data_IF_884218648751
#
_entry.id   IF_884218648751
#
_cell.length_a   1.000
_cell.length_b   1.000
_cell.length_c   1.000
_cell.angle_alpha   90.00
_cell.angle_beta   90.00
_cell.angle_gamma   90.00
#
_symmetry.space_group_name_H-M   'P 1'
#
loop_
_entity.id
_entity.type
_entity.pdbx_description
1 polymer ?
#
# COMPACT_ATOMS: atom_id res chain seq x y z
N UNK A 1 57.74 -13.54 -6.23
CA UNK A 1 56.71 -12.37 -7.35
C UNK A 1 55.20 -13.16 -6.87
N UNK A 2 54.54 -12.65 -6.33
CA UNK A 2 53.08 -13.03 -6.07
C UNK A 2 52.68 -14.51 -5.75
N UNK A 3 52.48 -14.94 -4.11
CA UNK A 3 51.99 -15.78 -3.86
C UNK A 3 50.44 -15.70 -3.70
N UNK A 4 49.87 -16.21 -4.53
CA UNK A 4 48.05 -16.25 -4.46
C UNK A 4 47.61 -16.64 -3.21
N UNK A 5 46.81 -15.65 -2.61
CA UNK A 5 45.86 -15.68 -1.00
C UNK A 5 44.72 -16.48 -2.19
N UNK A 6 44.09 -17.82 -2.50
CA UNK A 6 42.90 -18.22 -2.45
C UNK A 6 42.40 -17.70 -1.00
N UNK A 7 41.42 -16.92 -1.13
CA UNK A 7 39.69 -16.73 -0.09
C UNK A 7 39.41 -17.65 -0.53
N UNK A 8 38.77 -18.99 0.10
CA UNK A 8 38.03 -19.78 0.13
C UNK A 8 36.62 -19.67 0.88
N UNK A 9 35.49 -18.63 0.23
CA UNK A 9 34.01 -18.74 1.02
C UNK A 9 33.24 -19.82 0.81
N UNK A 10 33.12 -20.54 2.12
CA UNK A 10 32.06 -22.15 1.57
C UNK A 10 33.04 -23.27 1.43
N UNK A 11 33.22 -23.51 2.57
CA UNK A 11 33.65 -25.11 2.42
C UNK A 11 32.74 -26.20 2.51
N UNK A 12 32.51 -26.91 1.15
CA UNK A 12 31.39 -28.00 1.27
C UNK A 12 31.89 -29.22 2.00
N UNK A 13 32.70 -29.40 3.37
CA UNK A 13 32.66 -30.70 3.48
C UNK A 13 32.68 -30.71 5.40
N UNK A 14 31.55 -30.87 5.98
CA UNK A 14 31.62 -31.12 6.74
C UNK A 14 30.85 -32.57 7.80
N UNK A 15 31.75 -33.26 8.29
CA UNK A 15 31.15 -34.79 8.71
C UNK A 15 31.43 -34.92 9.87
N UNK A 16 30.98 -33.61 10.75
CA UNK A 16 31.10 -33.98 12.32
C UNK A 16 30.06 -33.71 12.78
N UNK A 17 29.50 -34.02 14.27
CA UNK A 17 28.36 -33.93 15.04
C UNK A 17 28.44 -33.22 15.63
N UNK A 18 27.99 -31.87 15.68
CA UNK A 18 28.28 -30.65 16.20
C UNK A 18 27.13 -30.68 17.58
N UNK A 19 27.14 -31.14 18.50
CA UNK A 19 26.30 -31.01 20.17
C UNK A 19 26.59 -29.26 20.46
N UNK A 20 25.13 -28.85 20.49
CA UNK A 20 25.34 -27.98 20.70
C UNK A 20 24.02 -28.09 22.01
N UNK A 21 23.54 -27.97 22.84
CA UNK A 21 23.14 -28.01 23.48
C UNK A 21 21.98 -26.69 24.16
N UNK A 22 21.11 -26.81 22.64
CA UNK A 22 20.06 -25.87 22.78
C UNK A 22 18.81 -26.53 23.80
N UNK A 23 18.13 -25.62 24.71
CA UNK A 23 17.14 -25.91 25.49
C UNK A 23 16.11 -26.39 24.96
N UNK A 24 15.66 -27.68 24.86
CA UNK A 24 14.56 -28.48 24.15
C UNK A 24 12.87 -27.64 24.63
N UNK A 25 13.02 -26.42 24.15
CA UNK A 25 11.80 -25.83 24.21
C UNK A 25 10.66 -27.21 23.28
N UNK A 26 10.09 -28.13 23.99
CA UNK A 26 9.52 -29.10 23.57
C UNK A 26 7.85 -28.70 23.01
N UNK A 27 8.26 -27.72 21.95
CA UNK A 27 6.76 -27.50 20.87
C UNK A 27 7.44 -27.86 19.58
N UNK A 28 6.90 -29.16 19.49
CA UNK A 28 6.79 -30.01 18.64
C UNK A 28 6.55 -29.56 16.89
N UNK A 29 7.35 -28.95 16.29
CA UNK A 29 7.08 -28.25 15.31
C UNK A 29 7.22 -29.52 14.29
N UNK A 30 7.41 -31.01 14.28
CA UNK A 30 7.65 -31.72 13.99
C UNK A 30 7.81 -32.33 12.81
N UNK A 31 6.81 -31.35 11.65
CA UNK A 31 6.95 -31.82 10.50
C UNK A 31 7.68 -30.71 9.67
N UNK A 32 8.36 -31.04 9.89
CA UNK A 32 9.42 -30.22 8.41
C UNK A 32 9.92 -31.03 7.65
N UNK A 33 10.04 -30.05 6.60
CA UNK A 33 10.20 -30.82 5.23
C UNK A 33 11.87 -31.68 5.86
N UNK A 34 11.60 -33.39 5.46
CA UNK A 34 12.95 -33.30 5.79
C UNK A 34 14.28 -33.48 4.29
N UNK A 35 13.42 -33.60 3.46
CA UNK A 35 14.31 -33.26 2.18
C UNK A 35 15.21 -31.60 2.04
N UNK A 36 14.46 -31.15 2.57
CA UNK A 36 14.80 -29.35 2.71
C UNK A 36 15.80 -29.32 3.72
N UNK A 37 15.57 -30.24 5.16
CA UNK A 37 16.51 -30.12 5.61
C UNK A 37 17.92 -30.41 4.97
N UNK A 38 17.78 -31.89 4.67
CA UNK A 38 19.18 -32.37 4.05
C UNK A 38 19.68 -31.74 2.69
N UNK A 39 18.84 -30.78 2.27
CA UNK A 39 19.10 -29.95 1.23
C UNK A 39 19.93 -28.35 1.77
N UNK A 40 19.42 -28.21 2.68
CA UNK A 40 19.85 -26.91 3.61
C UNK A 40 21.15 -27.43 3.95
N UNK A 41 21.42 -28.60 5.00
CA UNK A 41 22.51 -28.98 5.13
C UNK A 41 23.61 -29.01 4.05
N UNK A 42 23.40 -29.39 3.07
CA UNK A 42 24.71 -29.36 2.15
C UNK A 42 24.81 -28.18 1.69
N UNK A 43 24.11 -27.16 1.16
CA UNK A 43 24.16 -26.52 -0.23
C UNK A 43 24.12 -24.82 1.03
N UNK A 44 23.41 -24.64 2.09
CA UNK A 44 22.99 -23.70 2.59
C UNK A 44 23.74 -23.19 4.03
N UNK A 45 23.73 -24.30 4.62
CA UNK A 45 24.12 -24.38 6.11
C UNK A 45 25.63 -23.32 6.27
N UNK A 46 26.63 -24.11 5.15
CA UNK A 46 28.01 -23.11 5.50
C UNK A 46 27.86 -21.70 5.57
N UNK A 47 27.35 -21.18 4.59
CA UNK A 47 27.15 -19.63 4.88
C UNK A 47 26.15 -19.17 6.08
N UNK A 48 25.14 -19.80 6.12
CA UNK A 48 23.30 -19.65 7.05
C UNK A 48 23.47 -19.68 8.11
N UNK A 49 24.63 -20.91 8.63
CA UNK A 49 24.33 -21.40 10.07
C UNK A 49 23.64 -23.00 10.05
N UNK A 50 24.19 -23.56 10.66
CA UNK A 50 23.41 -24.93 11.01
C UNK A 50 22.26 -24.51 11.50
N UNK A 51 21.97 -23.62 12.63
CA UNK A 51 20.52 -23.12 13.18
C UNK A 51 19.62 -21.76 12.32
N UNK A 52 20.25 -21.69 11.28
CA UNK A 52 20.25 -20.79 10.32
C UNK A 52 20.59 -18.89 11.35
N UNK A 53 21.23 -18.93 12.34
CA UNK A 53 21.56 -17.74 12.52
C UNK A 53 22.77 -16.95 11.82
N UNK A 54 22.87 -17.34 11.09
CA UNK A 54 23.86 -16.54 10.26
C UNK A 54 25.39 -16.75 10.34
N UNK A 55 25.85 -16.53 9.46
CA UNK A 55 27.83 -16.50 10.01
C UNK A 55 28.29 -15.25 9.37
N UNK A 56 29.86 -14.25 9.73
CA UNK A 56 30.30 -13.27 8.77
C UNK A 56 30.02 -13.45 7.70
N UNK A 57 29.73 -14.31 6.88
CA UNK A 57 29.62 -14.34 5.43
C UNK A 57 28.02 -14.49 5.32
N UNK A 58 27.41 -15.05 5.07
CA UNK A 58 26.12 -14.80 5.60
C UNK A 58 24.61 -15.21 6.36
N UNK A 59 23.83 -14.24 5.53
CA UNK A 59 22.87 -13.37 6.18
C UNK A 59 22.41 -14.58 7.34
N UNK A 60 21.41 -13.83 8.41
CA UNK A 60 20.45 -15.11 9.29
C UNK A 60 19.26 -15.31 8.22
N UNK A 61 18.89 -16.41 8.78
CA UNK A 61 17.57 -17.12 7.96
C UNK A 61 15.74 -16.78 8.87
N UNK A 62 16.67 -16.47 10.64
CA UNK A 62 15.84 -16.39 11.21
C UNK A 62 14.91 -15.48 11.77
N UNK A 63 14.11 -14.71 11.34
CA UNK A 63 13.18 -13.90 11.33
C UNK A 63 13.53 -13.04 9.76
N UNK A 64 13.61 -13.75 8.68
CA UNK A 64 14.65 -13.20 7.54
C UNK A 64 13.12 -12.46 6.70
N UNK A 65 13.58 -11.24 6.09
CA UNK A 65 12.56 -10.34 5.72
C UNK A 65 11.35 -11.18 4.01
N UNK A 66 12.36 -12.38 3.87
CA UNK A 66 11.89 -13.10 2.63
C UNK A 66 10.88 -14.04 3.01
N UNK A 67 10.81 -14.43 5.04
CA UNK A 67 10.20 -15.30 5.10
C UNK A 67 8.47 -14.99 5.45
N UNK A 68 8.22 -14.37 4.69
CA UNK A 68 6.26 -13.77 4.29
C UNK A 68 5.48 -15.11 3.95
N UNK A 69 6.39 -16.08 3.56
CA UNK A 69 5.50 -17.06 2.69
C UNK A 69 6.85 -17.99 2.31
N UNK A 70 6.48 -19.34 2.05
CA UNK A 70 7.05 -20.34 1.55
C UNK A 70 7.37 -20.10 -0.36
N UNK A 71 6.27 -19.72 -0.75
CA UNK A 71 6.28 -19.68 -2.32
C UNK A 71 7.48 -18.19 -2.51
N UNK A 72 7.19 -17.41 -1.55
CA UNK A 72 7.91 -16.21 -1.78
C UNK A 72 9.21 -16.54 -1.35
N UNK A 73 9.73 -17.19 -0.23
CA UNK A 73 10.75 -17.39 0.52
C UNK A 73 11.62 -18.56 -0.97
N UNK A 74 10.80 -19.72 -1.91
CA UNK A 74 11.34 -20.57 -2.47
C UNK A 74 11.78 -19.90 -3.99
N UNK A 75 11.10 -18.56 -4.29
CA UNK A 75 10.95 -18.06 -5.44
C UNK A 75 12.40 -16.83 -5.16
N UNK A 76 12.51 -16.47 -4.19
CA UNK A 76 13.91 -15.91 -3.90
C UNK A 76 15.41 -16.59 -3.96
N UNK A 77 15.05 -17.74 -2.93
CA UNK A 77 16.01 -19.02 -3.07
C UNK A 77 16.07 -19.39 -4.47
N UNK A 78 15.35 -19.24 -5.70
CA UNK A 78 15.57 -20.00 -7.33
C UNK A 78 16.04 -19.01 -7.88
N UNK A 79 16.23 -17.19 -7.53
CA UNK A 79 16.87 -16.31 -8.20
C UNK A 79 17.88 -15.97 -7.49
N UNK A 80 18.20 -16.06 -6.39
CA UNK A 80 19.62 -15.60 -5.47
C UNK A 80 20.63 -16.69 -4.94
N UNK A 81 20.19 -17.86 -4.69
CA UNK A 81 20.91 -18.84 -3.95
C UNK A 81 20.92 -20.49 -5.00
N UNK A 82 21.80 -21.37 -4.60
CA UNK A 82 22.96 -21.20 -4.04
C UNK A 82 24.22 -19.94 -4.51
N UNK A 83 25.12 -19.46 -3.83
CA UNK A 83 26.15 -18.81 -4.17
C UNK A 83 27.26 -18.98 -3.83
N UNK A 84 28.28 -19.18 -4.96
CA UNK A 84 29.46 -19.49 -4.53
C UNK A 84 30.32 -19.98 -5.83
N UNK A 85 31.77 -20.49 -5.37
CA UNK A 85 32.77 -20.29 -6.71
C UNK A 85 32.18 -21.39 -7.76
N UNK A 86 31.66 -22.63 -7.51
CA UNK A 86 31.39 -23.74 -7.52
C UNK A 86 30.44 -23.65 -7.78
N UNK A 87 28.59 -22.92 -7.51
CA UNK A 87 27.56 -23.13 -7.70
C UNK A 87 27.07 -22.06 -8.49
N UNK A 88 25.59 -22.42 -8.51
CA UNK A 88 25.20 -21.70 -9.95
C UNK A 88 23.02 -21.67 -9.10
N UNK A 89 22.88 -20.53 -9.72
CA UNK A 89 21.55 -20.49 -8.98
C UNK A 89 20.49 -21.50 -9.05
N UNK A 90 20.79 -22.08 -10.35
CA UNK A 90 20.00 -23.19 -10.87
C UNK A 90 20.28 -25.02 -10.11
N UNK A 91 21.30 -24.60 -8.97
CA UNK A 91 21.62 -26.17 -8.13
C UNK A 91 20.15 -25.78 -7.37
N UNK A 92 19.72 -25.00 -7.15
CA UNK A 92 18.74 -25.00 -5.97
C UNK A 92 17.51 -24.52 -6.91
N UNK A 93 16.32 -24.57 -7.42
CA UNK A 93 15.88 -24.05 -8.27
C UNK A 93 14.32 -25.48 -8.21
N UNK A 94 13.11 -24.80 -8.44
CA UNK A 94 11.79 -25.19 -8.07
C UNK A 94 11.46 -26.43 -6.60
N UNK A 95 11.61 -27.94 -7.05
CA UNK A 95 11.05 -28.49 -6.08
C UNK A 95 12.67 -27.97 -5.09
N UNK A 96 13.67 -28.23 -4.88
CA UNK A 96 14.69 -27.92 -4.41
C UNK A 96 14.40 -26.51 -3.40
N UNK A 97 13.87 -25.73 -4.14
CA UNK A 97 13.69 -24.12 -3.57
C UNK A 97 12.55 -24.54 -2.55
N UNK A 98 11.60 -25.19 -2.87
CA UNK A 98 10.62 -25.14 -2.72
C UNK A 98 10.74 -25.71 -1.18
N UNK A 99 11.27 -27.15 -0.63
CA UNK A 99 11.56 -28.41 -0.14
C UNK A 99 12.63 -27.26 1.36
N UNK A 100 13.39 -26.48 0.75
CA UNK A 100 14.24 -25.59 1.54
C UNK A 100 13.82 -24.55 2.31
N UNK A 101 12.91 -23.60 1.08
CA UNK A 101 11.85 -22.50 2.16
C UNK A 101 11.11 -23.31 3.16
N UNK A 102 10.25 -24.58 2.79
CA UNK A 102 9.62 -25.17 3.88
C UNK A 102 10.12 -25.47 4.91
N UNK A 103 11.72 -25.97 5.10
CA UNK A 103 12.66 -26.10 6.04
C UNK A 103 12.71 -24.88 6.80
N UNK A 104 13.28 -23.73 6.07
CA UNK A 104 13.30 -22.43 6.54
C UNK A 104 12.52 -21.72 7.40
N UNK A 105 10.96 -21.92 7.20
CA UNK A 105 10.04 -21.47 7.08
C UNK A 105 9.83 -22.44 8.99
N UNK A 106 9.96 -23.49 8.77
CA UNK A 106 9.56 -24.47 9.91
C UNK A 106 10.15 -24.32 10.98
N UNK A 107 11.32 -24.48 10.63
CA UNK A 107 12.43 -24.92 11.62
C UNK A 107 13.32 -23.90 12.24
N UNK A 108 12.90 -22.52 11.43
CA UNK A 108 13.68 -21.12 11.85
C UNK A 108 12.38 -19.82 12.16
N UNK A 109 11.38 -20.30 11.53
CA UNK A 109 10.70 -19.09 11.56
C UNK A 109 9.44 -19.53 12.59
N UNK A 110 9.07 -20.68 12.86
CA UNK A 110 7.87 -21.33 13.21
C UNK A 110 7.63 -20.77 14.69
N UNK A 111 8.19 -20.68 15.23
CA UNK A 111 7.78 -19.43 16.37
C UNK A 111 6.91 -18.17 16.15
N UNK A 112 8.25 -17.46 15.68
CA UNK A 112 7.69 -16.17 14.91
C UNK A 112 6.60 -16.38 14.30
N UNK A 113 6.01 -17.10 13.43
CA UNK A 113 4.67 -17.49 12.59
C UNK A 113 3.60 -18.06 13.38
N UNK A 114 3.73 -19.06 14.52
CA UNK A 114 3.26 -19.25 15.29
C UNK A 114 2.63 -17.50 16.66
N UNK A 115 3.70 -16.88 16.86
CA UNK A 115 3.39 -15.34 17.74
C UNK A 115 2.60 -14.60 16.84
N UNK A 116 3.07 -14.83 15.42
CA UNK A 116 2.69 -13.72 14.86
C UNK A 116 0.79 -14.18 14.50
N UNK A 117 0.92 -15.42 14.05
CA UNK A 117 -0.60 -15.88 14.05
C UNK A 117 -1.39 -15.96 15.39
N UNK A 118 -0.65 -16.30 16.58
CA UNK A 118 -1.75 -15.64 17.63
C UNK A 118 -2.05 -14.11 18.09
N UNK A 119 -1.30 -13.67 17.60
CA UNK A 119 -1.19 -12.27 17.95
C UNK A 119 -2.64 -11.46 17.07
N UNK A 120 -2.92 -12.02 16.16
CA UNK A 120 -4.10 -12.24 14.81
C UNK A 120 -5.39 -12.90 14.87
N UNK A 121 -5.09 -13.83 16.30
CA UNK A 121 -6.24 -14.76 16.89
C UNK A 121 -7.53 -13.80 17.35
N UNK A 122 -8.36 -13.65 17.30
CA UNK A 122 -9.84 -12.31 16.87
C UNK A 122 -9.77 -11.61 16.16
N UNK A 123 -8.93 -11.26 15.00
CA UNK A 123 -8.64 -10.28 13.91
C UNK A 123 -9.71 -11.31 12.58
N UNK A 124 -10.72 -10.58 12.40
CA UNK A 124 -11.83 -11.00 11.39
C UNK A 124 -11.90 -10.25 10.35
N UNK A 125 -11.64 -10.87 8.84
CA UNK A 125 -11.93 -9.84 8.09
C UNK A 125 -13.68 -9.65 7.55
N UNK A 126 -13.63 -7.89 7.91
CA UNK A 126 -15.37 -7.52 7.59
C UNK A 126 -16.06 -8.47 6.27
N UNK A 127 -16.98 -8.99 6.18
CA UNK A 127 -17.98 -9.17 5.71
C UNK A 127 -17.75 -7.99 4.28
N UNK A 128 -18.00 -8.38 2.87
CA UNK A 128 -17.58 -7.83 1.54
C UNK A 128 -19.43 -6.32 1.42
N UNK A 129 -19.73 -6.85 2.29
CA UNK A 129 -21.41 -6.47 2.38
C UNK A 129 -21.80 -4.76 3.25
N UNK A 130 -20.55 -5.71 4.39
CA UNK A 130 -20.27 -3.96 5.43
C UNK A 130 -18.94 -3.54 4.58
N UNK A 131 -18.13 -3.82 4.00
CA UNK A 131 -17.07 -3.14 3.37
C UNK A 131 -17.03 -2.38 2.66
N UNK A 132 -18.65 -2.81 1.71
CA UNK A 132 -19.30 -1.95 0.63
C UNK A 132 -19.93 -0.88 1.32
N UNK A 133 -20.96 -1.12 2.16
CA UNK A 133 -21.59 -0.04 2.74
C UNK A 133 -20.87 1.25 3.45
N UNK A 134 -19.41 0.61 4.11
CA UNK A 134 -18.69 1.21 4.47
C UNK A 134 -17.53 2.21 3.51
N UNK A 135 -17.14 1.35 2.40
CA UNK A 135 -16.46 2.81 1.21
C UNK A 135 -17.46 3.50 0.47
N UNK A 136 -18.83 3.14 0.29
CA UNK A 136 -19.46 4.21 -0.51
C UNK A 136 -20.37 5.17 0.68
N UNK A 137 -20.41 4.94 1.78
CA UNK A 137 -20.27 5.93 2.97
C UNK A 137 -19.51 7.01 2.74
N UNK A 138 -18.10 6.61 2.70
CA UNK A 138 -17.09 7.21 2.92
C UNK A 138 -16.57 8.21 1.99
N UNK A 139 -16.72 7.24 0.28
CA UNK A 139 -16.17 7.60 -0.78
C UNK A 139 -17.29 8.74 -1.77
N UNK A 140 -18.34 7.91 -1.43
CA UNK A 140 -19.62 8.92 -2.54
C UNK A 140 -20.48 9.62 -1.22
N UNK A 141 -20.61 9.65 -0.16
CA UNK A 141 -21.56 9.91 1.05
C UNK A 141 -23.08 9.34 0.92
N UNK A 142 -22.71 8.28 0.42
CA UNK A 142 -24.08 7.41 -0.12
C UNK A 142 -24.34 5.52 0.28
N UNK A 143 -25.15 5.54 0.73
CA UNK A 143 -25.56 4.36 0.73
C UNK A 143 -25.15 3.34 -0.61
N UNK A 144 -24.74 2.10 -0.36
CA UNK A 144 -25.23 1.01 -1.30
C UNK A 144 -26.32 0.77 -2.19
N UNK A 145 -26.40 0.83 -3.38
CA UNK A 145 -27.61 0.27 -4.20
C UNK A 145 -27.87 -0.91 -4.12
N UNK A 146 -29.34 -1.26 -4.34
CA UNK A 146 -29.64 -2.73 -4.17
C UNK A 146 -28.58 -3.80 -5.31
N UNK A 147 -28.61 -3.15 -6.80
CA UNK A 147 -27.97 -3.80 -7.50
C UNK A 147 -26.28 -3.71 -7.24
N UNK A 148 -25.50 -3.24 -6.50
CA UNK A 148 -23.90 -3.37 -6.28
C UNK A 148 -23.96 -4.14 -5.39
N UNK A 149 -24.41 -4.01 -4.41
CA UNK A 149 -24.96 -5.42 -2.97
C UNK A 149 -25.09 -6.69 -3.64
N UNK A 150 -25.85 -6.83 -4.97
CA UNK A 150 -26.19 -8.17 -5.65
C UNK A 150 -25.25 -8.53 -6.31
N UNK A 151 -24.21 -7.24 -6.85
CA UNK A 151 -23.21 -7.75 -7.83
C UNK A 151 -21.77 -7.89 -6.85
N UNK A 152 -21.78 -7.85 -5.91
CA UNK A 152 -20.65 -8.24 -4.49
C UNK A 152 -20.61 -9.67 -3.75
N UNK A 153 -22.61 -9.46 -3.67
CA UNK A 153 -22.52 -11.15 -3.06
C UNK A 153 -22.21 -12.11 -3.99
N UNK A 154 -23.02 -12.04 -5.21
CA UNK A 154 -22.60 -13.01 -6.20
C UNK A 154 -21.27 -13.09 -6.82
N UNK A 155 -20.39 -11.91 -6.80
CA UNK A 155 -19.21 -11.78 -7.43
C UNK A 155 -17.94 -11.50 -6.63
N UNK A 156 -18.37 -11.56 -5.15
CA UNK A 156 -17.28 -11.27 -4.29
C UNK A 156 -16.22 -10.24 -4.59
N UNK A 157 -15.12 -10.74 -4.05
CA UNK A 157 -13.81 -9.20 -4.22
C UNK A 157 -13.85 -8.82 -5.87
N UNK A 158 -14.33 -9.65 -6.91
CA UNK A 158 -14.13 -9.35 -8.31
C UNK A 158 -15.38 -8.19 -8.34
N UNK A 159 -16.92 -8.31 -7.45
CA UNK A 159 -17.80 -7.72 -7.83
C UNK A 159 -17.35 -6.43 -6.92
N UNK A 160 -16.59 -6.62 -5.80
CA UNK A 160 -16.33 -4.93 -4.79
C UNK A 160 -15.87 -4.19 -5.65
N UNK A 161 -14.55 -4.74 -6.45
CA UNK A 161 -13.79 -4.25 -7.19
C UNK A 161 -14.52 -3.09 -8.45
N UNK A 162 -15.18 -3.98 -9.23
CA UNK A 162 -15.74 -3.40 -10.06
C UNK A 162 -17.11 -2.45 -9.43
N UNK A 163 -17.81 -2.75 -8.57
CA UNK A 163 -18.02 -1.79 -8.01
C UNK A 163 -17.35 -0.16 -7.09
N UNK A 164 -16.97 -0.50 -6.60
CA UNK A 164 -15.84 0.73 -6.09
C UNK A 164 -15.29 1.78 -7.77
N UNK A 165 -15.21 0.91 -8.73
CA UNK A 165 -14.36 1.51 -9.91
C UNK A 165 -15.83 2.24 -10.71
N UNK A 166 -16.87 1.87 -10.69
CA UNK A 166 -17.93 2.48 -11.07
C UNK A 166 -18.23 3.68 -10.01
N UNK A 167 -18.41 4.00 -8.14
CA UNK A 167 -18.44 4.71 -7.58
C UNK A 167 -17.41 5.71 -7.73
N UNK A 168 -16.01 5.75 -7.76
CA UNK A 168 -15.24 6.40 -8.19
C UNK A 168 -15.23 7.49 -9.49
N UNK A 169 -16.28 7.08 -10.25
CA UNK A 169 -16.80 8.08 -11.59
C UNK A 169 -17.88 8.07 -11.30
N UNK A 170 -18.41 8.64 -9.91
CA UNK A 170 -19.84 9.23 -10.19
C UNK A 170 -19.57 10.63 -9.18
N UNK A 171 -20.68 11.74 -9.71
CA UNK A 171 -20.33 13.12 -9.40
C UNK A 171 -20.32 13.07 -7.73
N UNK A 172 -21.06 12.61 -7.07
CA UNK A 172 -21.06 12.30 -5.37
C UNK A 172 -19.69 11.99 -5.00
N UNK A 173 -19.14 11.24 -6.02
CA UNK A 173 -17.08 10.96 -5.32
C UNK A 173 -16.69 11.98 -5.18
N UNK A 174 -16.63 12.81 -6.55
CA UNK A 174 -16.05 14.36 -6.74
C UNK A 174 -16.33 15.50 -5.64
N UNK A 175 -17.97 15.10 -5.25
CA UNK A 175 -18.35 16.20 -4.43
C UNK A 175 -17.51 15.93 -3.39
N UNK A 176 -17.49 14.51 -2.70
CA UNK A 176 -17.04 14.22 -1.30
C UNK A 176 -15.53 14.52 -1.16
N UNK A 177 -14.84 14.49 -2.35
CA UNK A 177 -13.52 14.37 -2.67
C UNK A 177 -13.23 16.44 -2.19
N UNK A 178 -14.16 17.18 -3.05
CA UNK A 178 -14.30 18.31 -2.99
C UNK A 178 -14.31 18.72 -0.91
N UNK A 179 -15.22 17.89 -0.20
CA UNK A 179 -15.10 18.16 1.18
C UNK A 179 -13.89 17.45 1.92
N UNK A 180 -13.26 16.32 1.41
CA UNK A 180 -12.45 16.21 2.00
C UNK A 180 -11.28 17.10 2.23
N UNK A 181 -11.13 17.10 0.76
CA UNK A 181 -9.75 18.32 0.55
C UNK A 181 -10.47 19.65 1.51
N UNK A 182 -11.15 20.49 1.52
CA UNK A 182 -11.74 21.42 1.84
C UNK A 182 -11.71 21.17 3.49
N UNK A 183 -11.72 20.14 4.11
CA UNK A 183 -11.38 19.76 5.53
C UNK A 183 -10.39 20.49 5.92
N UNK A 184 -9.08 20.21 5.22
CA UNK A 184 -7.83 20.76 5.41
C UNK A 184 -7.55 22.26 4.85
N UNK A 185 -8.20 22.56 3.40
CA UNK A 185 -7.95 23.94 2.53
C UNK A 185 -8.14 25.03 3.32
N UNK A 186 -9.83 24.81 4.09
CA UNK A 186 -11.06 25.46 4.28
C UNK A 186 -11.38 27.27 3.12
N UNK A 187 -10.57 26.84 2.27
CA UNK A 187 -11.50 27.81 1.15
C UNK A 187 -12.87 27.92 1.13
N UNK A 188 -13.69 27.17 1.59
CA UNK A 188 -15.48 27.33 1.51
C UNK A 188 -15.71 28.33 2.40
N UNK A 189 -14.90 28.51 3.07
CA UNK A 189 -15.28 29.86 4.07
C UNK A 189 -14.96 31.08 3.56
N UNK A 190 -14.90 31.45 2.37
CA UNK A 190 -15.06 32.24 1.36
C UNK A 190 -15.11 32.87 0.32
N UNK A 191 -16.56 31.28 0.01
CA UNK A 191 -17.44 31.67 -0.76
C UNK A 191 -18.66 32.77 0.11
N UNK A 192 -19.46 33.57 -0.90
CA UNK A 192 -20.20 34.19 -0.68
C UNK A 192 -21.10 33.77 0.31
N UNK A 193 -21.61 32.82 0.40
CA UNK A 193 -22.69 31.94 1.28
C UNK A 193 -22.26 32.14 2.51
N UNK A 194 -21.16 32.45 2.65
CA UNK A 194 -20.37 32.14 4.07
C UNK A 194 -20.04 33.53 4.05
N UNK A 195 -19.37 34.96 3.71
CA UNK A 195 -18.84 35.83 3.61
C UNK A 195 -19.91 37.15 3.48
N UNK A 196 -21.30 36.90 2.47
CA UNK A 196 -22.09 38.03 2.20
C UNK A 196 -21.56 38.80 0.75
N UNK A 197 -19.88 38.43 0.59
CA UNK A 197 -19.90 39.38 -0.61
C UNK A 197 -17.98 38.85 -1.07
N UNK A 198 -17.10 39.55 -1.70
CA UNK A 198 -16.16 39.49 -2.32
C UNK A 198 -14.39 38.54 -1.84
N UNK A 199 -15.07 37.97 -0.72
CA UNK A 199 -14.32 37.24 0.01
C UNK A 199 -12.85 36.83 -0.18
N UNK A 200 -13.20 35.53 -1.38
CA UNK A 200 -11.82 35.11 -1.86
C UNK A 200 -11.19 36.14 -3.02
N UNK A 201 -11.85 37.24 -3.68
CA UNK A 201 -11.45 37.85 -4.91
C UNK A 201 -10.24 39.10 -3.95
N UNK A 202 -11.02 39.25 -2.67
CA UNK A 202 -10.07 40.24 -2.08
C UNK A 202 -8.69 39.98 -1.57
N UNK A 203 -8.74 38.43 -1.87
CA UNK A 203 -7.23 37.57 -1.60
C UNK A 203 -6.38 37.97 -2.60
N UNK A 204 -6.96 38.13 -3.76
CA UNK A 204 -6.03 38.41 -5.01
C UNK A 204 -5.53 39.55 -4.78
N UNK A 205 -4.12 39.68 -5.24
CA UNK A 205 -3.36 40.96 -5.29
C UNK A 205 -4.14 42.07 -6.56
N UNK A 206 -4.15 43.06 -6.01
CA UNK A 206 -4.91 43.90 -7.37
C UNK A 206 -3.78 44.27 -8.72
N UNK A 207 -2.30 44.19 -7.81
CA UNK A 207 -1.17 44.65 -9.10
C UNK A 207 -1.16 43.41 -9.84
N UNK A 208 -1.15 42.04 -9.43
CA UNK A 208 -0.98 40.85 -10.22
C UNK A 208 -2.36 40.71 -10.97
N UNK A 209 -3.25 41.10 -10.21
CA UNK A 209 -4.62 40.62 -10.86
C UNK A 209 -5.76 41.93 -11.06
N UNK A 210 -5.51 42.60 -11.99
CA UNK A 210 -6.21 43.89 -12.30
C UNK A 210 -7.38 43.70 -12.58
N UNK A 211 -7.55 42.35 -13.58
CA UNK A 211 -9.31 42.23 -13.74
C UNK A 211 -10.48 41.61 -12.69
N UNK A 212 -9.47 41.18 -11.36
CA UNK A 212 -10.09 41.00 -10.10
C UNK A 212 -11.62 41.28 -9.70
N UNK A 213 -12.30 42.84 -10.26
CA UNK A 213 -13.40 43.44 -9.97
C UNK A 213 -13.76 43.74 -11.75
N UNK A 214 -13.58 42.73 -12.95
CA UNK A 214 -14.21 42.99 -14.19
C UNK A 214 -15.47 43.20 -13.71
N UNK A 215 -16.51 42.86 -12.86
CA UNK A 215 -17.98 42.57 -12.98
C UNK A 215 -18.54 44.07 -13.08
N UNK A 216 -17.27 45.08 -12.14
CA UNK A 216 -17.31 46.50 -11.65
C UNK A 216 -17.62 47.46 -12.81
N UNK A 217 -17.03 46.89 -14.42
CA UNK A 217 -17.02 47.36 -15.73
C UNK A 217 -18.11 47.09 -16.46
N UNK A 218 -18.12 45.53 -16.48
CA UNK A 218 -19.40 45.00 -17.48
C UNK A 218 -20.97 45.41 -16.23
N UNK A 219 -20.80 45.58 -15.76
CA UNK A 219 -22.41 45.97 -14.61
C UNK A 219 -21.83 46.93 -13.60
N UNK A 220 -21.79 48.43 -14.00
CA UNK A 220 -21.41 49.29 -12.56
C UNK A 220 -22.57 49.14 -11.79
N UNK A 221 -22.37 49.93 -10.73
CA UNK A 221 -22.92 49.52 -9.57
C UNK A 221 -24.36 51.31 -9.87
N UNK A 222 -25.02 50.89 -9.52
CA UNK A 222 -26.33 52.39 -9.44
C UNK A 222 -26.73 51.80 -10.91
N UNK A 223 -27.27 51.09 -12.06
CA UNK A 223 -28.10 50.73 -12.82
C UNK A 223 -29.04 50.52 -12.45
N UNK A 224 -29.86 49.64 -13.33
CA UNK A 224 -31.16 49.23 -13.41
C UNK A 224 -31.22 47.75 -12.47
N UNK A 225 -32.60 47.50 -12.20
CA UNK A 225 -32.31 46.02 -11.35
C UNK A 225 -31.75 45.05 -11.92
N UNK A 226 -32.07 44.86 -13.33
CA UNK A 226 -31.51 43.83 -14.50
C UNK A 226 -29.89 44.06 -14.21
N UNK A 227 -29.43 44.83 -14.27
CA UNK A 227 -27.54 45.43 -14.09
C UNK A 227 -26.63 44.85 -12.87
N UNK A 228 -28.42 45.23 -11.31
CA UNK A 228 -27.40 45.08 -10.52
C UNK A 228 -27.59 43.95 -10.19
N UNK A 229 -28.81 42.74 -10.81
CA UNK A 229 -28.77 41.42 -10.70
C UNK A 229 -27.45 40.83 -11.16
N UNK A 230 -27.35 40.98 -12.59
CA UNK A 230 -26.21 40.32 -13.48
C UNK A 230 -25.19 40.61 -12.84
N UNK A 231 -24.64 41.96 -11.72
CA UNK A 231 -23.83 42.07 -11.59
C UNK A 231 -23.38 41.44 -10.10
N UNK A 232 -24.57 40.86 -9.25
CA UNK A 232 -24.22 39.92 -8.04
C UNK A 232 -24.32 38.26 -8.49
N UNK A 233 -24.48 38.26 -9.69
CA UNK A 233 -24.68 36.90 -10.17
C UNK A 233 -22.86 36.59 -10.61
N UNK A 234 -22.92 38.04 -11.28
CA UNK A 234 -21.32 37.67 -11.24
C UNK A 234 -19.94 37.79 -10.35
N UNK A 235 -19.82 38.75 -9.40
CA UNK A 235 -19.72 39.18 -8.10
C UNK A 235 -19.33 37.24 -7.77
N UNK A 236 -20.73 36.68 -7.86
CA UNK A 236 -20.97 35.25 -6.39
C UNK A 236 -19.82 34.20 -7.53
N UNK A 237 -20.41 33.90 -8.58
CA UNK A 237 -19.69 33.42 -9.88
C UNK A 237 -18.30 33.27 -9.47
N UNK A 238 -17.70 34.57 -9.66
CA UNK A 238 -16.17 34.89 -9.75
C UNK A 238 -15.55 34.47 -8.06
N UNK A 239 -16.29 35.12 -7.25
CA UNK A 239 -16.10 34.56 -6.05
C UNK A 239 -16.07 33.11 -5.68
N UNK A 240 -16.76 32.47 -5.70
CA UNK A 240 -16.65 31.34 -5.39
C UNK A 240 -16.29 29.88 -6.15
N UNK A 241 -15.61 30.51 -7.69
CA UNK A 241 -14.91 29.93 -8.43
C UNK A 241 -12.98 30.28 -7.96
N UNK A 242 -12.89 31.79 -7.45
CA UNK A 242 -11.82 31.62 -6.58
C UNK A 242 -11.80 30.54 -5.44
N UNK A 243 -12.25 30.71 -4.76
CA UNK A 243 -12.34 30.28 -3.65
C UNK A 243 -12.79 28.61 -3.67
N UNK A 244 -12.79 28.03 -4.41
CA UNK A 244 -13.12 26.88 -5.26
C UNK A 244 -11.98 26.07 -5.87
N UNK A 245 -11.20 27.03 -6.63
CA UNK A 245 -10.09 27.19 -7.68
C UNK A 245 -9.17 25.68 -7.35
N UNK A 246 -8.71 25.54 -6.22
CA UNK A 246 -7.69 24.58 -5.88
C UNK A 246 -8.33 23.46 -5.20
N UNK A 247 -9.69 23.04 -4.99
CA UNK A 247 -10.49 21.79 -4.62
C UNK A 247 -10.90 21.37 -6.31
N UNK A 248 -11.40 22.48 -7.15
CA UNK A 248 -11.74 22.47 -9.10
C UNK A 248 -10.56 21.72 -9.54
N UNK A 249 -9.53 22.18 -9.11
CA UNK A 249 -8.13 21.38 -9.82
C UNK A 249 -7.87 19.98 -9.53
N UNK A 250 -7.93 19.99 -8.19
CA UNK A 250 -7.85 18.33 -7.73
C UNK A 250 -9.23 17.69 -8.69
N UNK A 251 -10.31 17.91 -8.79
CA UNK A 251 -11.63 17.22 -8.99
C UNK A 251 -10.78 16.78 -10.91
N UNK A 252 -10.47 17.94 -11.28
CA UNK A 252 -10.12 17.76 -12.53
C UNK A 252 -9.10 16.87 -12.88
N UNK A 253 -8.03 16.85 -11.90
CA UNK A 253 -6.88 15.86 -11.99
C UNK A 253 -7.85 14.56 -12.05
N UNK A 254 -8.24 14.20 -11.07
CA UNK A 254 -8.72 12.76 -10.72
C UNK A 254 -9.59 12.39 -12.04
N UNK A 255 -10.51 13.15 -12.59
CA UNK A 255 -11.62 13.05 -13.20
C UNK A 255 -10.36 12.54 -14.89
N UNK A 256 -9.28 13.27 -14.77
CA UNK A 256 -8.35 13.31 -16.03
C UNK A 256 -7.25 11.88 -16.15
N UNK A 257 -6.74 11.45 -14.88
CA UNK A 257 -5.76 10.67 -14.95
C UNK A 257 -5.89 9.20 -15.34
#
# INVERSE_FOLDING_TARGET
MFAMLALAGCEQAYNGDVGGDSAQNNLDFGNYNAEGHRLYGEQCAGCHGAEGNGTQIGTPLVACASCTGIATLAHEISLTMPIGKDTSVTDCDGQCASDVAEYIMYAFNGLSLYEAATSLDGVSVIPLDQTLRNATVQLAGRLPTEAETAKVVAEGEAGFAAVMDEVMNEDEFYNRLNEIFNDVFLTDKYLVVNTGSTGALSLLDSDDYENRTWYSVDYPSGGDDANEDNRNCAIRLSNDGVAREGLELINHITRNN
#
